data_IF_681673187544
#
_entry.id   IF_681673187544
#
_cell.length_a   1.000
_cell.length_b   1.000
_cell.length_c   1.000
_cell.angle_alpha   90.00
_cell.angle_beta   90.00
_cell.angle_gamma   90.00
#
_symmetry.space_group_name_H-M   'P 1'
#
loop_
_entity.id
_entity.type
_entity.pdbx_description
1 polymer ?
#
# COMPACT_ATOMS: atom_id res chain seq x y z
N UNK A 1 2.46 -20.01 -29.55
CA UNK A 1 3.19 -19.25 -28.89
C UNK A 1 3.65 -20.28 -28.01
N UNK A 2 4.95 -19.76 -27.71
CA UNK A 2 5.42 -20.22 -26.29
C UNK A 2 5.79 -19.59 -25.28
N UNK A 3 4.60 -20.50 -24.24
CA UNK A 3 4.38 -20.67 -22.69
C UNK A 3 5.56 -19.91 -22.14
N UNK A 4 5.47 -18.40 -21.99
CA UNK A 4 6.81 -17.51 -21.00
C UNK A 4 6.78 -19.07 -19.92
N UNK A 5 8.11 -19.52 -19.63
CA UNK A 5 8.24 -20.10 -18.56
C UNK A 5 8.42 -19.20 -17.47
N UNK A 6 7.59 -19.16 -16.45
CA UNK A 6 7.01 -18.58 -15.26
C UNK A 6 8.22 -19.16 -14.31
N UNK A 7 8.54 -20.21 -14.04
CA UNK A 7 9.09 -21.49 -12.72
C UNK A 7 10.17 -20.66 -11.89
N UNK A 8 11.03 -19.63 -12.39
CA UNK A 8 11.51 -18.79 -11.69
C UNK A 8 10.98 -18.33 -10.69
N UNK A 9 9.95 -17.94 -10.95
CA UNK A 9 9.43 -16.60 -9.71
C UNK A 9 8.85 -17.34 -8.85
N UNK A 10 8.77 -18.75 -8.20
CA UNK A 10 8.90 -19.24 -7.44
C UNK A 10 10.31 -19.62 -6.23
N UNK A 11 11.04 -19.75 -7.21
CA UNK A 11 12.45 -19.46 -6.16
C UNK A 11 12.69 -18.50 -5.81
N UNK A 12 12.51 -17.05 -6.91
CA UNK A 12 12.72 -15.69 -6.28
C UNK A 12 12.02 -14.85 -5.53
N UNK A 13 10.81 -15.67 -5.40
CA UNK A 13 9.79 -15.52 -3.90
C UNK A 13 10.14 -16.26 -2.15
N UNK A 14 10.72 -17.05 -2.77
CA UNK A 14 11.61 -17.69 -1.56
C UNK A 14 12.14 -17.41 -1.16
N UNK A 15 13.59 -16.59 -1.96
CA UNK A 15 14.79 -16.08 -1.72
C UNK A 15 14.54 -14.89 -1.14
N UNK A 16 13.36 -13.74 -1.49
CA UNK A 16 13.43 -12.35 -0.84
C UNK A 16 12.42 -12.87 0.20
N UNK A 17 11.45 -13.91 0.54
CA UNK A 17 11.24 -14.16 1.95
C UNK A 17 11.96 -14.36 2.44
N UNK A 18 12.98 -15.24 2.59
CA UNK A 18 14.48 -15.48 3.54
C UNK A 18 15.47 -14.49 3.93
N UNK A 19 15.34 -13.23 2.92
CA UNK A 19 16.06 -12.19 3.38
C UNK A 19 14.61 -11.11 3.96
N UNK A 20 13.51 -11.39 4.46
CA UNK A 20 12.66 -9.97 5.38
C UNK A 20 12.27 -11.01 6.64
N UNK A 21 12.46 -9.76 7.51
CA UNK A 21 12.59 -9.83 9.15
C UNK A 21 11.19 -11.02 9.48
N UNK A 22 11.17 -11.46 10.72
CA UNK A 22 9.60 -12.53 10.77
C UNK A 22 8.73 -10.78 11.15
N UNK A 23 7.35 -11.36 10.64
CA UNK A 23 6.52 -10.52 10.53
C UNK A 23 6.37 -9.33 9.52
N UNK A 24 7.26 -9.43 9.18
CA UNK A 24 7.22 -8.55 7.23
C UNK A 24 6.25 -9.31 6.11
N UNK A 25 5.48 -8.91 5.57
CA UNK A 25 4.30 -9.02 4.40
C UNK A 25 5.62 -8.40 3.41
N UNK A 26 5.74 -9.29 2.38
CA UNK A 26 5.93 -9.29 1.16
C UNK A 26 4.80 -8.80 0.34
N UNK A 27 4.70 -7.52 -0.02
CA UNK A 27 3.64 -6.99 -1.56
C UNK A 27 4.42 -7.37 -2.74
N UNK A 28 4.19 -8.26 -3.56
CA UNK A 28 4.70 -8.70 -4.78
C UNK A 28 4.06 -7.60 -5.71
N UNK A 29 4.65 -6.57 -5.97
CA UNK A 29 4.38 -5.53 -7.36
C UNK A 29 4.30 -6.13 -8.32
N UNK A 30 3.02 -6.48 -9.04
CA UNK A 30 2.22 -6.96 -10.22
C UNK A 30 2.01 -6.33 -11.32
N UNK A 31 2.28 -4.79 -11.23
CA UNK A 31 2.38 -3.79 -12.06
C UNK A 31 3.30 -4.19 -13.24
N UNK A 32 2.28 -3.72 -14.82
CA UNK A 32 3.03 -4.19 -16.22
C UNK A 32 3.20 -5.81 -16.41
N UNK A 33 3.08 -6.89 -15.11
CA UNK A 33 3.13 -8.08 -15.39
C UNK A 33 1.73 -8.73 -16.13
N UNK A 34 2.00 -9.83 -17.11
CA UNK A 34 0.70 -10.63 -17.44
C UNK A 34 0.22 -11.43 -16.04
N UNK A 35 -1.06 -11.76 -16.63
CA UNK A 35 -1.78 -13.00 -15.69
C UNK A 35 -1.19 -14.08 -15.19
N UNK A 36 -0.61 -14.82 -16.39
CA UNK A 36 0.14 -15.74 -16.11
C UNK A 36 1.36 -15.75 -15.04
N UNK A 37 2.14 -14.82 -15.11
CA UNK A 37 2.93 -14.19 -14.25
C UNK A 37 2.49 -14.35 -12.51
N UNK A 38 1.25 -13.87 -12.27
CA UNK A 38 0.61 -13.22 -10.83
C UNK A 38 0.31 -15.07 -10.70
N UNK A 39 -0.67 -15.27 -11.66
CA UNK A 39 -1.17 -16.78 -11.58
C UNK A 39 0.30 -18.20 -11.33
N UNK A 40 1.69 -17.82 -11.65
CA UNK A 40 2.69 -18.54 -11.09
C UNK A 40 2.93 -17.99 -9.53
N UNK A 41 3.05 -16.86 -9.53
CA UNK A 41 3.72 -16.14 -8.12
C UNK A 41 2.18 -16.90 -7.02
N UNK A 42 0.58 -17.27 -7.62
CA UNK A 42 -0.84 -17.47 -6.77
C UNK A 42 -0.13 -18.76 -6.26
N UNK A 43 0.28 -19.34 -7.48
CA UNK A 43 0.78 -20.74 -7.04
C UNK A 43 1.90 -21.14 -6.47
N UNK A 44 2.91 -20.64 -6.23
CA UNK A 44 3.88 -19.60 -5.26
C UNK A 44 3.44 -20.02 -3.46
N UNK A 45 2.45 -19.55 -3.65
CA UNK A 45 1.67 -18.96 -2.24
C UNK A 45 1.98 -17.66 -2.28
N UNK A 46 2.40 -16.98 -2.96
CA UNK A 46 1.35 -15.58 -3.20
C UNK A 46 0.26 -15.19 -2.74
N UNK A 47 -0.41 -13.93 -2.38
CA UNK A 47 -1.07 -13.89 -1.66
C UNK A 47 -1.92 -12.38 -1.90
N UNK A 48 -0.52 -11.35 -1.36
CA UNK A 48 -0.62 -10.21 -1.63
C UNK A 48 0.07 -9.48 -2.61
N UNK A 49 -0.89 -8.65 -3.42
CA UNK A 49 -0.27 -7.95 -4.95
C UNK A 49 -0.08 -6.94 -4.51
N UNK A 50 0.77 -5.79 -5.31
CA UNK A 50 0.76 -4.53 -5.56
C UNK A 50 0.23 -4.28 -6.99
N UNK A 51 -0.62 -2.94 -7.27
CA UNK A 51 -0.96 -2.34 -8.67
C UNK A 51 -1.27 -0.79 -8.75
N UNK A 52 -0.29 0.14 -9.03
CA UNK A 52 -0.73 1.17 -9.63
C UNK A 52 -1.43 2.19 -10.47
N UNK A 53 -2.53 0.91 -11.17
CA UNK A 53 -3.21 1.47 -12.37
C UNK A 53 -4.43 0.58 -11.71
N UNK A 54 -5.48 0.81 -11.72
CA UNK A 54 -7.16 0.74 -11.35
C UNK A 54 -7.57 -0.12 -12.65
N UNK A 55 -7.17 0.23 -13.46
CA UNK A 55 -7.98 -0.39 -14.88
C UNK A 55 -7.37 -1.99 -14.95
N UNK A 56 -5.52 -1.61 -14.45
CA UNK A 56 -4.92 -3.14 -14.66
C UNK A 56 -5.09 -4.29 -13.61
N UNK A 57 -5.50 -3.28 -12.38
CA UNK A 57 -5.82 -4.02 -10.90
C UNK A 57 -7.28 -5.01 -11.52
N UNK A 58 -8.25 -4.08 -11.90
CA UNK A 58 -9.56 -4.29 -12.05
C UNK A 58 -9.81 -5.52 -12.86
N UNK A 59 -8.53 -5.61 -14.21
CA UNK A 59 -9.06 -6.56 -15.12
C UNK A 59 -7.74 -7.80 -14.69
N UNK A 60 -6.84 -7.89 -13.74
CA UNK A 60 -6.45 -9.14 -13.35
C UNK A 60 -7.30 -9.37 -11.85
N UNK A 61 -7.97 -8.86 -11.14
CA UNK A 61 -9.01 -9.15 -10.28
C UNK A 61 -9.87 -10.24 -11.44
N UNK A 62 -10.42 -9.89 -12.30
CA UNK A 62 -11.31 -10.55 -12.66
C UNK A 62 -11.25 -11.90 -13.21
N UNK A 63 -9.67 -12.01 -13.65
CA UNK A 63 -9.38 -13.38 -13.93
C UNK A 63 -8.50 -14.27 -13.02
N UNK A 64 -7.76 -14.06 -11.94
CA UNK A 64 -7.25 -14.36 -11.22
C UNK A 64 -8.30 -15.13 -9.69
N UNK A 65 -7.77 -15.76 -8.67
CA UNK A 65 -8.41 -16.21 -7.32
C UNK A 65 -9.31 -15.21 -6.29
N UNK A 66 -10.12 -15.16 -6.22
CA UNK A 66 -10.43 -14.24 -5.31
C UNK A 66 -10.38 -13.98 -3.56
N UNK A 67 -9.24 -15.12 -3.43
CA UNK A 67 -8.36 -15.21 -2.07
C UNK A 67 -7.06 -13.52 -2.52
N UNK A 68 -7.28 -13.39 -2.99
CA UNK A 68 -5.78 -12.48 -3.52
C UNK A 68 -6.36 -11.31 -2.49
N UNK A 69 -5.24 -10.48 -1.58
CA UNK A 69 -4.93 -9.49 -1.11
C UNK A 69 -4.73 -8.20 -2.02
N UNK A 70 -5.63 -7.26 -2.80
CA UNK A 70 -5.27 -6.63 -3.66
C UNK A 70 -5.10 -5.05 -2.56
N UNK A 71 -3.21 -5.33 -3.12
CA UNK A 71 -2.98 -3.49 -2.66
C UNK A 71 -3.03 -2.54 -3.16
N UNK A 72 -3.51 -1.47 -3.61
CA UNK A 72 -3.41 -0.19 -4.43
C UNK A 72 -2.60 0.72 -3.98
N UNK A 73 -1.14 0.47 -4.38
CA UNK A 73 -0.14 1.09 -3.89
C UNK A 73 0.18 2.31 -5.33
N UNK A 74 -0.40 2.93 -5.95
CA UNK A 74 -0.31 4.02 -6.41
C UNK A 74 -0.96 5.00 -6.31
N UNK A 75 -0.59 6.71 -7.38
CA UNK A 75 -1.63 7.59 -6.68
C UNK A 75 -3.16 7.04 -7.10
N UNK A 76 -3.99 7.62 -5.62
CA UNK A 76 -5.49 7.36 -5.64
C UNK A 76 -5.72 8.98 -6.84
N UNK A 77 -7.08 8.42 -7.33
CA UNK A 77 -7.63 9.61 -8.29
C UNK A 77 -9.44 9.31 -7.53
N UNK A 78 -9.68 10.20 -7.09
CA UNK A 78 -10.52 10.35 -6.58
C UNK A 78 -11.89 9.60 -7.60
N UNK A 79 -12.36 9.83 -8.55
CA UNK A 79 -13.05 9.04 -9.81
C UNK A 79 -12.64 7.70 -9.85
N UNK A 80 -11.74 7.40 -9.67
CA UNK A 80 -11.37 5.81 -9.95
C UNK A 80 -11.42 4.89 -8.81
N UNK A 81 -11.90 5.50 -7.38
CA UNK A 81 -12.24 5.11 -6.43
C UNK A 81 -13.31 3.55 -5.95
N UNK A 82 -14.05 3.92 -7.09
CA UNK A 82 -15.55 3.68 -7.15
C UNK A 82 -15.04 1.79 -8.08
N UNK A 83 -14.03 1.40 -8.81
CA UNK A 83 -13.85 0.58 -9.69
C UNK A 83 -12.76 -0.61 -8.64
N UNK A 84 -12.18 -0.26 -7.39
CA UNK A 84 -11.33 -0.72 -7.10
C UNK A 84 -12.22 -1.11 -5.53
N UNK A 85 -13.25 -0.30 -5.03
CA UNK A 85 -14.02 -0.46 -3.88
C UNK A 85 -14.75 -1.78 -3.58
N UNK A 86 -14.73 -2.58 -4.46
CA UNK A 86 -15.66 -3.89 -4.22
C UNK A 86 -14.73 -5.03 -4.07
N UNK A 87 -13.13 -5.12 -4.23
CA UNK A 87 -12.70 -5.85 -4.02
C UNK A 87 -11.17 -5.29 -3.45
N UNK A 88 -10.70 -4.30 -3.43
CA UNK A 88 -9.18 -3.97 -3.09
C UNK A 88 -9.52 -3.60 -1.23
N UNK A 89 -7.92 -4.81 -0.75
CA UNK A 89 -8.21 -4.86 0.36
C UNK A 89 -7.51 -3.71 1.03
N UNK A 90 -6.29 -3.00 0.51
CA UNK A 90 -5.70 -1.70 0.99
C UNK A 90 -5.23 -0.44 0.13
N UNK A 91 -5.82 0.40 0.17
CA UNK A 91 -5.51 1.55 -0.25
C UNK A 91 -4.27 2.26 0.00
N UNK A 92 -2.87 2.14 -0.33
CA UNK A 92 -1.59 3.05 0.09
C UNK A 92 -1.68 4.49 0.30
N UNK A 93 -1.95 4.83 -1.05
CA UNK A 93 -1.82 5.73 -1.52
C UNK A 93 -2.20 7.11 -1.02
N UNK A 94 -3.15 7.62 -0.09
CA UNK A 94 -3.58 8.41 0.60
C UNK A 94 -2.76 8.97 1.36
N UNK A 95 -3.48 10.29 0.16
CA UNK A 95 -2.91 12.10 0.90
C UNK A 95 -3.76 12.86 1.21
N UNK A 96 -4.88 12.63 1.46
CA UNK A 96 -5.57 13.97 1.79
C UNK A 96 -6.79 13.23 2.10
N UNK A 97 -7.66 14.20 2.99
CA UNK A 97 -8.88 14.40 3.78
C UNK A 97 -9.98 13.31 2.87
N UNK A 98 -10.11 14.31 1.69
CA UNK A 98 -11.20 13.63 0.85
C UNK A 98 -11.13 12.59 0.07
N UNK A 99 -9.88 11.76 0.07
CA UNK A 99 -9.56 10.77 -0.35
C UNK A 99 -10.39 9.84 0.48
N UNK A 100 -10.26 9.98 1.93
CA UNK A 100 -10.73 9.03 2.85
C UNK A 100 -12.38 9.16 2.96
N UNK A 101 -12.83 10.15 2.80
CA UNK A 101 -14.53 10.75 2.62
C UNK A 101 -14.84 9.45 1.53
N UNK A 102 -14.17 9.92 -0.05
CA UNK A 102 -14.68 9.14 -1.01
C UNK A 102 -14.50 7.38 -0.91
N UNK A 103 -13.48 7.34 0.03
CA UNK A 103 -13.19 5.45 -0.24
C UNK A 103 -14.08 5.47 1.00
N UNK A 104 -14.15 6.07 2.06
CA UNK A 104 -15.55 5.16 3.00
C UNK A 104 -17.14 5.33 2.28
N UNK A 105 -17.26 6.05 1.62
CA UNK A 105 -18.68 6.49 0.55
C UNK A 105 -18.67 4.98 -0.42
N UNK A 106 -17.54 4.81 -0.99
CA UNK A 106 -17.57 3.64 -1.39
C UNK A 106 -17.65 2.49 -1.21
N UNK A 107 -16.63 2.14 -0.17
CA UNK A 107 -16.93 1.05 0.97
C UNK A 107 -18.12 0.57 1.21
N UNK A 108 -18.85 1.56 1.79
CA UNK A 108 -20.25 1.42 2.20
C UNK A 108 -21.52 1.09 1.79
N UNK A 109 -20.97 1.51 -0.36
CA UNK A 109 -21.62 0.52 -1.29
C UNK A 109 -22.14 -0.74 -1.21
N UNK A 110 -20.98 -1.39 -0.98
CA UNK A 110 -20.28 -3.04 -1.51
C UNK A 110 -20.35 -3.40 0.54
N UNK A 111 -20.77 -2.79 1.51
CA UNK A 111 -21.00 -3.57 2.93
C UNK A 111 -19.26 -3.84 3.01
N UNK A 112 -18.09 -2.73 2.77
CA UNK A 112 -16.75 -3.39 3.11
C UNK A 112 -16.29 -2.34 4.01
N UNK A 113 -15.37 -2.75 4.81
CA UNK A 113 -14.51 -2.22 5.24
C UNK A 113 -13.06 -1.95 4.62
N UNK A 114 -12.36 -1.19 4.15
CA UNK A 114 -11.04 -0.89 3.10
C UNK A 114 -10.35 -0.08 4.19
N UNK A 115 -8.91 -1.19 4.00
CA UNK A 115 -7.70 -0.44 5.04
C UNK A 115 -6.81 0.68 4.30
N UNK A 116 -6.89 1.69 4.51
CA UNK A 116 -5.81 2.75 4.02
C UNK A 116 -4.81 3.27 5.00
N UNK A 117 -4.01 3.46 3.77
CA UNK A 117 -2.35 3.88 4.56
C UNK A 117 -2.15 5.70 4.06
N UNK A 118 -1.79 6.40 5.28
CA UNK A 118 -1.92 7.55 4.63
C UNK A 118 -0.28 7.55 3.90
N UNK A 119 -0.26 8.28 3.02
CA UNK A 119 0.84 8.57 2.03
C UNK A 119 2.10 9.46 2.89
N UNK A 120 2.99 9.48 3.39
CA UNK A 120 3.80 10.35 3.51
C UNK A 120 4.57 10.51 2.40
N UNK A 121 5.09 12.19 2.38
CA UNK A 121 5.79 12.41 1.46
C UNK A 121 7.40 12.65 2.33
N UNK A 122 8.60 12.06 2.15
CA UNK A 122 9.84 11.70 2.97
C UNK A 122 10.88 11.62 2.15
N UNK A 123 10.57 11.48 0.47
CA UNK A 123 11.43 11.40 -0.07
C UNK A 123 11.80 13.46 -0.90
N UNK A 124 13.83 13.70 -0.96
CA UNK A 124 13.79 14.97 -1.36
C UNK A 124 13.54 15.68 -2.35
N UNK A 125 12.59 14.80 -3.35
CA UNK A 125 12.19 14.94 -4.63
C UNK A 125 10.79 15.60 -4.82
N UNK A 126 10.41 16.89 -4.68
CA UNK A 126 9.18 17.40 -4.71
C UNK A 126 8.23 17.30 -5.74
N UNK A 127 8.57 15.92 -6.38
CA UNK A 127 7.46 15.70 -7.06
C UNK A 127 6.73 14.62 -6.37
N UNK A 128 7.07 13.74 -5.49
CA UNK A 128 6.37 12.48 -5.26
C UNK A 128 4.89 13.57 -4.06
N UNK A 129 3.74 12.25 -4.39
CA UNK A 129 2.81 12.45 -3.61
C UNK A 129 2.94 11.94 -1.80
N UNK A 130 1.98 12.86 -1.27
CA UNK A 130 2.05 12.64 0.29
C UNK A 130 1.81 13.39 0.68
N UNK A 131 0.94 13.78 2.10
CA UNK A 131 1.19 14.37 2.91
C UNK A 131 2.82 14.78 3.28
N UNK A 132 2.85 15.96 3.74
CA UNK A 132 4.18 16.56 4.76
C UNK A 132 3.49 15.44 6.36
N UNK A 133 4.93 15.49 6.88
CA UNK A 133 4.80 15.12 8.46
C UNK A 133 3.94 16.14 9.49
N UNK A 134 3.59 17.38 8.69
CA UNK A 134 3.32 18.30 9.73
C UNK A 134 1.65 18.06 9.25
N UNK A 135 0.99 18.26 7.49
CA UNK A 135 -0.04 18.42 7.32
C UNK A 135 -0.55 16.99 7.73
N UNK A 136 -0.32 15.88 8.03
CA UNK A 136 -0.61 14.57 8.11
C UNK A 136 -0.60 14.71 9.66
N UNK A 137 -0.28 15.12 10.77
CA UNK A 137 -0.64 15.59 12.01
C UNK A 137 -2.24 16.60 11.76
N UNK A 138 -1.99 17.42 11.38
CA UNK A 138 -3.16 18.76 11.16
C UNK A 138 -4.11 17.54 10.68
N UNK A 139 -4.02 17.17 9.54
CA UNK A 139 -5.08 16.18 9.32
C UNK A 139 -6.22 15.49 10.62
N UNK A 140 -5.31 14.73 11.08
CA UNK A 140 -5.86 13.77 11.90
C UNK A 140 -6.29 14.71 13.17
N UNK A 141 -5.98 15.71 13.33
CA UNK A 141 -5.74 16.41 14.41
C UNK A 141 -7.38 17.34 14.27
N UNK A 142 -7.48 18.02 12.80
CA UNK A 142 -8.94 18.91 13.03
C UNK A 142 -9.47 17.92 11.82
N UNK A 143 -9.65 17.30 11.60
CA UNK A 143 -10.98 16.52 11.00
C UNK A 143 -11.46 15.66 11.28
N UNK A 144 -13.03 15.29 10.92
CA UNK A 144 -13.72 14.15 11.20
C UNK A 144 -13.42 12.58 10.77
N UNK A 145 -12.07 12.41 10.86
CA UNK A 145 -11.83 11.12 11.01
C UNK A 145 -12.33 9.76 10.95
N UNK A 146 -12.34 9.80 12.00
CA UNK A 146 -12.80 9.05 13.14
C UNK A 146 -14.58 8.79 12.58
N UNK A 147 -15.34 9.45 12.29
CA UNK A 147 -16.76 9.59 11.53
C UNK A 147 -16.92 8.59 10.36
N UNK A 148 -15.43 8.21 9.77
CA UNK A 148 -15.75 7.49 8.64
C UNK A 148 -15.65 5.46 9.18
N UNK A 149 -16.87 5.24 9.22
CA UNK A 149 -16.94 3.68 9.50
C UNK A 149 -16.73 2.63 8.80
N UNK A 150 -16.78 2.80 7.28
CA UNK A 150 -16.16 1.91 6.33
C UNK A 150 -14.64 1.71 5.88
N UNK A 151 -13.80 2.43 6.96
CA UNK A 151 -12.75 2.75 6.37
C UNK A 151 -11.56 2.51 7.71
N UNK A 152 -10.57 1.39 7.47
CA UNK A 152 -9.44 1.60 8.82
C UNK A 152 -8.31 2.40 8.40
N UNK A 153 -8.01 2.96 8.72
CA UNK A 153 -6.24 3.80 8.74
C UNK A 153 -5.53 2.90 9.79
N UNK A 154 -5.05 2.59 9.16
CA UNK A 154 -4.51 1.02 9.35
C UNK A 154 -2.59 1.69 9.57
N UNK A 155 -2.33 2.55 9.08
CA UNK A 155 -0.44 2.98 8.95
C UNK A 155 -0.44 4.00 8.22
N UNK A 156 0.93 4.13 7.92
CA UNK A 156 1.69 4.73 6.99
C UNK A 156 2.26 4.32 5.54
N UNK A 157 2.75 4.89 4.98
CA UNK A 157 2.93 4.77 3.51
C UNK A 157 4.15 5.65 3.27
N UNK A 158 5.42 5.06 2.50
CA UNK A 158 6.58 6.26 2.34
C UNK A 158 7.31 5.32 1.42
N UNK A 159 7.84 6.35 -0.03
CA UNK A 159 8.72 5.88 -0.65
C UNK A 159 9.96 6.88 -0.67
N UNK A 160 10.96 6.22 -0.45
CA UNK A 160 12.05 6.55 -0.63
C UNK A 160 12.81 7.40 -1.67
N UNK A 161 13.44 8.41 -1.42
CA UNK A 161 14.36 8.89 -2.61
C UNK A 161 15.08 7.63 -3.54
N UNK A 162 15.04 7.65 -4.88
CA UNK A 162 15.56 7.18 -5.68
C UNK A 162 17.13 7.40 -6.06
N UNK A 163 18.25 7.10 -5.27
CA UNK A 163 19.52 7.09 -4.67
C UNK A 163 20.32 6.19 -4.67
N UNK A 164 21.52 6.36 -4.70
CA UNK A 164 22.80 5.20 -4.20
C UNK A 164 23.28 5.48 -2.91
N UNK A 165 22.39 6.98 -2.21
CA UNK A 165 22.98 7.30 -0.53
C UNK A 165 22.31 6.49 0.38
N UNK A 166 22.36 5.34 0.66
CA UNK A 166 21.91 4.36 1.68
C UNK A 166 21.81 5.55 2.78
N UNK A 167 22.80 6.64 3.33
CA UNK A 167 22.11 7.16 4.39
C UNK A 167 21.13 8.19 4.55
N UNK A 168 21.14 8.60 3.55
CA UNK A 168 20.06 9.74 2.52
C UNK A 168 18.04 8.68 2.63
N UNK A 169 18.42 7.51 2.27
CA UNK A 169 17.60 6.72 1.96
C UNK A 169 16.95 5.99 3.71
N UNK A 170 17.63 6.06 4.52
CA UNK A 170 17.93 5.08 5.99
C UNK A 170 17.57 6.77 6.79
N UNK A 171 17.49 7.88 6.51
CA UNK A 171 17.44 9.13 7.38
C UNK A 171 15.75 9.21 6.85
N UNK A 172 15.18 8.62 5.60
CA UNK A 172 14.64 9.28 5.10
C UNK A 172 12.94 8.16 5.68
N UNK A 173 13.35 7.04 5.66
CA UNK A 173 12.97 6.15 6.51
C UNK A 173 12.33 6.06 7.75
N UNK A 174 13.58 6.68 8.40
CA UNK A 174 13.71 7.20 10.20
C UNK A 174 12.47 7.93 9.98
N UNK A 175 12.59 8.78 9.24
CA UNK A 175 11.81 10.13 9.59
C UNK A 175 9.74 9.17 9.25
N UNK A 176 9.38 7.90 8.84
CA UNK A 176 8.19 7.53 8.09
C UNK A 176 8.10 7.32 9.26
N UNK A 177 9.24 5.96 10.40
CA UNK A 177 9.00 4.94 11.72
C UNK A 177 8.46 6.34 12.90
N UNK A 178 9.64 7.83 12.72
CA UNK A 178 8.99 8.87 13.87
C UNK A 178 7.82 8.56 13.58
N UNK A 179 7.06 9.65 12.27
CA UNK A 179 6.08 9.70 12.20
C UNK A 179 4.57 8.78 12.84
N UNK A 180 5.31 7.69 12.11
CA UNK A 180 4.09 6.49 12.30
C UNK A 180 4.02 6.46 14.18
N UNK A 181 4.97 6.46 14.96
CA UNK A 181 5.30 6.25 16.34
C UNK A 181 4.77 7.43 17.18
N UNK A 182 4.63 8.59 16.47
CA UNK A 182 4.32 9.27 16.74
C UNK A 182 2.32 9.76 16.35
N UNK A 183 2.00 9.55 15.35
CA UNK A 183 0.42 9.04 15.21
C UNK A 183 0.06 8.11 16.10
N UNK A 184 0.79 6.81 15.77
CA UNK A 184 -0.06 5.52 16.87
C UNK A 184 0.11 6.12 18.85
N UNK A 185 0.77 6.81 19.33
CA UNK A 185 0.50 7.20 20.37
C UNK A 185 -0.66 8.26 20.53
N UNK A 186 -0.63 9.46 19.50
CA UNK A 186 -1.56 10.96 20.09
C UNK A 186 -2.85 10.03 19.16
N UNK A 187 -2.84 9.52 18.44
CA UNK A 187 -4.38 9.13 18.14
C UNK A 187 -5.08 7.76 17.84
N UNK A 188 -4.19 6.50 17.86
CA UNK A 188 -4.41 5.19 18.17
C UNK A 188 -3.59 4.37 19.20
N UNK A 189 -3.62 5.04 19.73
CA UNK A 189 -2.49 4.28 21.50
C UNK A 189 -3.62 3.34 22.05
N UNK A 190 -4.90 3.53 22.17
CA UNK A 190 -5.63 2.37 22.21
C UNK A 190 -6.03 1.30 20.90
N UNK A 191 -5.91 1.35 20.03
CA UNK A 191 -6.26 0.78 18.64
C UNK A 191 -5.15 0.02 17.89
N UNK A 192 -5.43 -0.85 18.14
CA UNK A 192 -4.11 -1.97 17.37
C UNK A 192 -4.87 -2.01 15.77
N UNK A 193 -5.73 -1.40 15.29
CA UNK A 193 -5.41 -1.65 13.71
C UNK A 193 -4.68 -0.64 13.16
N UNK A 194 -4.16 0.55 13.53
CA UNK A 194 -2.98 1.27 13.27
C UNK A 194 -1.68 0.45 13.48
N UNK A 195 -0.94 -0.68 12.89
CA UNK A 195 0.06 -1.62 12.50
C UNK A 195 0.88 -1.37 11.87
N UNK A 196 0.45 -0.95 10.50
CA UNK A 196 1.00 -1.13 9.40
C UNK A 196 1.90 -0.22 8.85
N UNK A 197 3.19 -0.27 8.41
CA UNK A 197 4.26 0.86 7.82
C UNK A 197 4.64 0.31 6.21
N UNK A 198 4.24 0.73 5.67
CA UNK A 198 4.64 0.06 3.88
C UNK A 198 5.73 1.15 3.46
N UNK A 199 6.95 0.17 3.32
CA UNK A 199 8.04 0.57 2.77
C UNK A 199 8.87 0.05 1.98
N UNK A 200 10.10 0.27 1.52
CA UNK A 200 10.64 -0.65 0.66
C UNK A 200 10.75 -0.72 -0.69
N UNK A 201 11.29 -0.91 -1.91
CA UNK A 201 11.59 -1.02 -2.78
C UNK A 201 12.35 -2.38 -3.53
N UNK A 202 12.36 -2.59 -4.64
CA UNK A 202 13.15 -3.81 -5.04
C UNK A 202 14.83 -3.49 -5.01
N UNK A 203 14.74 -1.91 -4.62
CA UNK A 203 16.16 -1.49 -4.42
C UNK A 203 16.71 -1.18 -3.36
N UNK A 204 15.56 -0.84 -2.16
CA UNK A 204 16.30 -0.61 -1.22
C UNK A 204 15.84 -1.00 -0.11
N UNK A 205 14.87 -2.63 0.30
CA UNK A 205 14.19 -3.16 1.11
C UNK A 205 15.09 -4.03 2.32
N UNK A 206 16.12 -3.92 1.83
CA UNK A 206 16.93 -5.00 2.54
C UNK A 206 17.81 -3.51 3.59
#
# INVERSE_FOLDING_TARGET
>A
MALSDYSFIAERLENIRATLAPGVDLVAVSKTHPVEALQAAYNAGQRIFGENKVQEMTMKQALLPNDIEWHFIGHVQRNKIKMMAPYVSVIQGVDNFEKLVEIDKQAKKYDRNIKCLLQIHIAAEDTKFGFSPEECLQMLATTPWRELTNITIAGVMGMASFTDNVEQVRSEFNTLITLYNNIKHQFFAADDSFSMISAGMSDDYQ
#
